data_IF_030203598962
#
_entry.id   IF_030203598962
#
_cell.length_a   1.000
_cell.length_b   1.000
_cell.length_c   1.000
_cell.angle_alpha   90.00
_cell.angle_beta   90.00
_cell.angle_gamma   90.00
#
_symmetry.space_group_name_H-M   'P 1'
#
loop_
_entity.id
_entity.type
_entity.pdbx_description
1 polymer ?
#
# COMPACT_ATOMS: atom_id res chain seq x y z
N UNK A 1 -10.85 -27.92 55.88
CA UNK A 1 -11.40 -26.59 55.33
C UNK A 1 -10.90 -25.65 54.50
N UNK A 2 -9.25 -25.45 54.74
CA UNK A 2 -8.40 -24.63 53.88
C UNK A 2 -8.27 -24.93 52.37
N UNK A 3 -8.40 -26.24 51.94
CA UNK A 3 -7.78 -27.03 50.80
C UNK A 3 -9.34 -26.78 49.83
N UNK A 4 -10.22 -26.75 50.71
CA UNK A 4 -11.72 -26.54 49.39
C UNK A 4 -11.54 -24.97 48.96
N UNK A 5 -11.31 -23.97 50.26
CA UNK A 5 -10.97 -22.39 49.71
C UNK A 5 -9.96 -22.36 48.88
N UNK A 6 -9.03 -23.05 48.47
CA UNK A 6 -8.07 -22.64 47.40
C UNK A 6 -8.54 -22.91 46.52
N UNK A 7 -9.09 -24.54 46.30
CA UNK A 7 -10.10 -25.06 45.10
C UNK A 7 -10.69 -24.07 44.07
N UNK A 8 -11.73 -23.36 45.05
CA UNK A 8 -12.58 -22.45 44.57
C UNK A 8 -12.09 -21.17 43.88
N UNK A 9 -11.08 -20.47 44.58
CA UNK A 9 -10.33 -19.58 44.53
C UNK A 9 -9.09 -19.69 42.60
N UNK A 10 -9.28 -21.45 42.81
CA UNK A 10 -7.74 -21.22 41.53
C UNK A 10 -9.09 -21.45 40.36
N UNK A 11 -10.68 -22.13 40.61
CA UNK A 11 -11.33 -22.06 39.69
C UNK A 11 -11.89 -20.76 38.92
N UNK A 12 -12.20 -19.94 40.16
CA UNK A 12 -12.26 -18.51 40.00
C UNK A 12 -11.90 -17.72 39.08
N UNK A 13 -10.59 -17.57 39.06
CA UNK A 13 -9.31 -17.07 38.50
C UNK A 13 -9.00 -17.67 36.73
N UNK A 14 -9.70 -19.10 36.38
CA UNK A 14 -9.61 -19.57 35.59
C UNK A 14 -11.08 -19.38 34.37
N UNK A 15 -12.21 -19.19 35.28
CA UNK A 15 -12.97 -18.73 34.91
C UNK A 15 -13.19 -17.13 34.15
N UNK A 16 -12.25 -16.50 35.01
CA UNK A 16 -12.23 -15.07 34.78
C UNK A 16 -10.66 -15.16 33.57
N UNK A 17 -9.85 -15.69 33.29
CA UNK A 17 -8.89 -15.63 32.28
C UNK A 17 -9.43 -16.47 30.93
N UNK A 18 -10.41 -17.60 31.16
CA UNK A 18 -11.07 -17.51 29.88
C UNK A 18 -12.02 -16.88 29.21
N UNK A 19 -12.88 -16.11 30.18
CA UNK A 19 -13.67 -14.86 29.12
C UNK A 19 -12.67 -13.71 29.11
N UNK A 20 -11.54 -13.55 29.41
CA UNK A 20 -10.43 -12.63 28.97
C UNK A 20 -10.15 -12.60 27.79
N UNK A 21 -9.83 -14.30 27.61
CA UNK A 21 -9.63 -14.49 25.85
C UNK A 21 -10.64 -14.90 25.24
N UNK A 22 -11.86 -14.76 25.20
CA UNK A 22 -12.59 -14.93 24.90
C UNK A 22 -13.03 -13.68 24.43
N UNK A 23 -13.34 -12.64 25.22
CA UNK A 23 -13.10 -11.65 24.61
C UNK A 23 -11.91 -10.58 23.86
N UNK A 24 -11.04 -11.27 23.99
CA UNK A 24 -9.97 -10.77 23.29
C UNK A 24 -9.65 -11.59 21.29
N UNK A 25 -10.62 -12.41 21.44
CA UNK A 25 -11.32 -12.72 19.94
C UNK A 25 -11.94 -11.94 19.88
N UNK A 26 -11.59 -10.39 18.80
CA UNK A 26 -12.35 -9.46 18.87
C UNK A 26 -13.16 -9.69 17.26
N UNK A 27 -14.31 -9.36 17.93
CA UNK A 27 -14.85 -10.34 16.78
C UNK A 27 -14.71 -9.65 15.21
N UNK A 28 -14.40 -10.43 14.22
CA UNK A 28 -13.61 -9.88 13.02
C UNK A 28 -14.57 -8.87 12.09
N UNK A 29 -14.60 -7.52 12.20
CA UNK A 29 -15.41 -6.78 11.55
C UNK A 29 -14.81 -7.21 10.03
N UNK A 30 -16.30 -7.60 9.41
CA UNK A 30 -16.28 -7.38 8.21
C UNK A 30 -15.24 -6.33 7.33
N UNK A 31 -14.15 -5.84 6.44
CA UNK A 31 -13.92 -5.22 6.45
C UNK A 31 -14.64 -4.43 4.97
N UNK A 32 -14.43 -3.26 4.95
CA UNK A 32 -14.78 -2.64 3.55
C UNK A 32 -14.79 -3.44 2.19
N UNK A 33 -15.05 -3.75 1.40
CA UNK A 33 -15.05 -4.20 0.01
C UNK A 33 -13.61 -3.65 -0.41
N UNK A 34 -13.54 -2.39 -0.29
CA UNK A 34 -12.06 -1.39 -1.03
C UNK A 34 -11.07 -1.55 0.31
N UNK A 35 -11.36 -1.98 1.17
CA UNK A 35 -10.41 -2.60 2.18
C UNK A 35 -9.91 -3.77 2.10
N UNK A 36 -10.50 -5.09 2.07
CA UNK A 36 -10.37 -6.00 2.10
C UNK A 36 -9.74 -6.12 0.01
N UNK A 37 -9.80 -5.36 -0.76
CA UNK A 37 -9.36 -5.88 -1.81
C UNK A 37 -7.45 -4.66 -2.06
N UNK A 38 -7.25 -4.18 -1.04
CA UNK A 38 -5.77 -3.95 -0.79
C UNK A 38 -5.14 -4.84 -0.29
N UNK A 39 -5.62 -6.06 0.27
CA UNK A 39 -4.70 -7.12 0.48
C UNK A 39 -4.08 -8.02 -0.90
N UNK A 40 -4.59 -7.76 -1.98
CA UNK A 40 -3.94 -8.19 -3.30
C UNK A 40 -2.49 -7.76 -3.47
N UNK A 41 -2.32 -6.35 -2.74
CA UNK A 41 -0.80 -5.81 -2.83
C UNK A 41 0.08 -6.90 -2.27
N UNK A 42 -0.39 -7.83 -1.39
CA UNK A 42 0.95 -8.23 -0.01
C UNK A 42 1.40 -8.80 -0.64
N UNK A 43 3.03 -8.88 -0.60
CA UNK A 43 3.65 -9.77 -1.25
C UNK A 43 5.31 -9.27 -1.60
N UNK A 44 6.30 -9.65 -1.79
CA UNK A 44 7.64 -9.46 -2.87
C UNK A 44 7.05 -9.39 -4.18
N UNK A 45 6.97 -8.05 -5.09
CA UNK A 45 7.14 -8.16 -6.53
C UNK A 45 8.10 -7.40 -7.03
N UNK A 46 8.64 -8.02 -8.04
CA UNK A 46 9.30 -7.24 -9.27
C UNK A 46 9.63 -7.28 -10.47
N UNK A 47 9.74 -6.31 -11.68
CA UNK A 47 9.24 -6.14 -12.87
C UNK A 47 10.34 -5.00 -13.55
N UNK A 48 10.67 -5.07 -14.55
CA UNK A 48 11.40 -3.88 -15.40
C UNK A 48 10.73 -2.23 -15.60
N UNK A 49 10.65 -1.67 -15.11
CA UNK A 49 9.68 -0.11 -14.80
C UNK A 49 10.36 0.66 -16.29
N UNK A 50 9.77 0.88 -17.63
CA UNK A 50 9.83 1.81 -18.19
C UNK A 50 9.86 3.33 -18.53
N UNK A 51 10.58 3.82 -18.08
CA UNK A 51 10.28 5.07 -17.56
C UNK A 51 10.90 6.05 -18.71
N UNK A 52 10.17 6.97 -19.16
CA UNK A 52 10.47 8.20 -20.11
C UNK A 52 10.27 9.92 -19.01
N UNK A 53 11.70 10.44 -19.40
CA UNK A 53 11.59 11.66 -18.68
C UNK A 53 10.43 12.86 -19.66
N UNK A 54 10.81 14.28 -18.85
CA UNK A 54 10.72 15.63 -19.39
C UNK A 54 11.10 15.28 -21.13
N UNK A 55 12.80 14.77 -21.36
CA UNK A 55 13.11 14.90 -22.26
C UNK A 55 13.18 14.09 -23.36
N UNK A 56 11.69 13.37 -22.82
CA UNK A 56 11.81 11.92 -23.91
C UNK A 56 12.84 10.89 -23.86
N UNK A 57 13.94 10.92 -23.08
CA UNK A 57 14.63 9.72 -22.78
C UNK A 57 13.96 8.73 -21.50
N UNK A 58 14.37 7.74 -22.32
CA UNK A 58 13.75 6.28 -21.99
C UNK A 58 15.01 6.04 -21.08
N UNK A 59 14.35 4.96 -19.98
CA UNK A 59 15.44 4.14 -18.92
C UNK A 59 14.66 2.87 -18.74
N UNK A 60 15.45 2.18 -18.53
CA UNK A 60 14.81 0.63 -18.13
C UNK A 60 15.50 0.26 -16.75
N UNK A 61 14.72 0.75 -15.46
CA UNK A 61 15.38 0.02 -14.32
C UNK A 61 14.57 -1.06 -13.99
N UNK A 62 15.03 -2.27 -13.14
CA UNK A 62 14.67 -3.25 -12.71
C UNK A 62 14.33 -2.58 -10.68
N UNK A 63 12.75 -2.63 -10.77
CA UNK A 63 12.09 -1.87 -9.69
C UNK A 63 11.50 -3.38 -9.13
N UNK A 64 11.46 -3.12 -7.54
CA UNK A 64 11.41 -4.19 -6.67
C UNK A 64 10.36 -3.50 -5.81
N UNK A 65 9.57 -3.98 -5.07
CA UNK A 65 8.49 -3.72 -4.23
C UNK A 65 8.41 -4.97 -2.98
N UNK A 66 7.94 -4.80 -1.71
CA UNK A 66 7.88 -5.56 -1.07
C UNK A 66 6.44 -4.97 -0.24
N UNK A 67 5.43 -4.86 0.16
CA UNK A 67 3.98 -4.93 0.99
C UNK A 67 3.62 -6.03 1.86
N UNK A 68 3.77 -4.88 2.76
CA UNK A 68 2.95 -6.37 4.47
C UNK A 68 1.74 -6.02 4.67
N UNK A 69 1.32 -7.12 5.18
CA UNK A 69 -0.13 -6.27 6.09
C UNK A 69 -0.03 -5.09 7.22
N UNK A 70 -0.14 -4.27 7.71
CA UNK A 70 -0.15 -3.80 9.02
C UNK A 70 -1.55 -3.62 9.61
N UNK A 71 -1.65 -2.70 11.19
CA UNK A 71 -2.68 -2.60 12.16
C UNK A 71 -3.57 -4.03 11.48
N UNK A 72 -3.62 -5.26 11.66
CA UNK A 72 -4.16 -6.66 11.86
C UNK A 72 -4.86 -6.53 10.64
N UNK A 73 -4.01 -5.92 9.49
CA UNK A 73 -5.30 -5.94 8.47
C UNK A 73 -6.19 -4.98 7.87
N UNK A 74 -5.70 -3.97 8.55
CA UNK A 74 -6.62 -2.26 8.37
C UNK A 74 -5.93 -1.59 7.61
N UNK A 75 -4.70 -2.36 7.40
CA UNK A 75 -3.51 -1.24 6.04
C UNK A 75 -2.66 -2.12 5.40
N UNK A 76 -1.54 -1.27 4.62
CA UNK A 76 -0.88 -2.11 3.94
C UNK A 76 0.36 -0.62 4.26
N UNK A 77 1.58 -1.76 4.51
CA UNK A 77 3.22 -1.16 4.38
C UNK A 77 3.63 -1.24 2.93
N UNK A 78 4.54 -0.80 2.47
CA UNK A 78 5.06 -1.00 1.55
C UNK A 78 6.38 -0.54 1.79
N UNK A 79 7.52 -0.67 0.90
CA UNK A 79 8.57 -0.37 0.55
C UNK A 79 9.07 -0.77 -0.89
N UNK A 80 9.47 0.41 -2.05
CA UNK A 80 9.84 0.46 -3.49
C UNK A 80 11.60 0.39 -3.57
N UNK A 81 12.26 -0.39 -4.56
CA UNK A 81 13.50 0.29 -4.31
C UNK A 81 14.08 -0.20 -5.76
N UNK A 82 15.22 0.71 -6.23
CA UNK A 82 16.08 0.06 -7.43
C UNK A 82 17.27 1.16 -7.15
N UNK A 83 17.58 0.32 -7.73
CA UNK A 83 19.74 0.69 -7.86
C UNK A 83 20.17 0.56 -9.28
N UNK A 84 20.03 1.95 -9.95
CA UNK A 84 20.23 2.15 -10.98
C UNK A 84 22.02 2.92 -11.23
N UNK A 85 23.08 2.92 -12.14
CA UNK A 85 23.71 3.46 -12.52
C UNK A 85 24.41 4.92 -12.86
N UNK A 86 22.96 5.36 -13.25
CA UNK A 86 22.42 6.83 -14.17
C UNK A 86 21.56 7.21 -13.39
N UNK A 87 20.45 6.87 -13.29
CA UNK A 87 19.48 7.48 -12.18
C UNK A 87 19.93 7.58 -10.49
N UNK A 88 20.46 6.47 -9.93
CA UNK A 88 21.02 6.51 -8.64
C UNK A 88 20.19 5.41 -7.82
N UNK A 89 19.64 5.44 -6.76
CA UNK A 89 19.32 4.55 -5.94
C UNK A 89 17.53 5.79 -5.55
N UNK A 90 16.62 4.76 -5.53
CA UNK A 90 15.63 4.99 -5.08
C UNK A 90 15.13 4.16 -4.09
N UNK A 91 14.55 4.71 -2.88
CA UNK A 91 13.93 4.14 -1.51
C UNK A 91 13.01 5.02 -1.19
N UNK A 92 11.54 4.45 -1.62
CA UNK A 92 9.99 4.73 -1.10
C UNK A 92 9.51 3.64 -0.32
N UNK A 93 8.39 4.57 0.36
CA UNK A 93 8.11 3.56 1.73
C UNK A 93 6.45 4.63 1.27
N UNK A 94 5.50 3.66 1.36
CA UNK A 94 4.11 3.56 1.44
C UNK A 94 3.49 3.10 2.52
N UNK A 95 2.05 3.38 2.40
CA UNK A 95 1.11 3.55 3.60
C UNK A 95 -0.08 3.29 3.41
N UNK A 96 -1.09 2.45 3.32
CA UNK A 96 -2.24 2.47 2.67
C UNK A 96 -3.32 2.00 3.81
N UNK A 97 -4.43 3.24 3.58
CA UNK A 97 -5.84 2.23 4.89
C UNK A 97 -6.61 3.05 4.78
N UNK A 98 -7.78 2.58 4.98
CA UNK A 98 -8.84 2.69 4.56
C UNK A 98 -9.73 3.79 5.75
N UNK A 99 -9.98 4.72 5.48
CA UNK A 99 -10.60 5.92 6.01
C UNK A 99 -12.11 5.42 6.56
N UNK A 100 -12.89 4.88 7.59
CA UNK A 100 -14.19 4.90 7.09
C UNK A 100 -15.46 5.84 7.63
N UNK A 101 -14.95 7.24 8.02
CA UNK A 101 -15.60 8.26 8.14
C UNK A 101 -15.49 9.16 7.04
N UNK A 102 -14.45 8.65 6.23
CA UNK A 102 -14.50 9.60 4.89
C UNK A 102 -14.46 8.58 3.89
N UNK A 103 -14.65 7.19 3.76
CA UNK A 103 -15.01 6.29 2.83
C UNK A 103 -14.26 6.17 1.51
N UNK A 104 -13.12 6.65 1.83
CA UNK A 104 -11.83 6.47 1.22
C UNK A 104 -10.78 6.18 1.56
N UNK A 105 -9.81 5.43 0.72
CA UNK A 105 -8.86 4.96 0.93
C UNK A 105 -7.28 6.19 1.06
N UNK A 106 -7.14 6.06 1.51
CA UNK A 106 -5.54 6.68 1.99
C UNK A 106 -3.99 6.19 1.61
N UNK A 107 -3.42 6.76 0.51
CA UNK A 107 -2.01 6.09 -0.35
C UNK A 107 -1.28 7.28 0.35
N UNK A 108 -0.24 7.12 1.86
CA UNK A 108 0.50 8.38 1.51
C UNK A 108 2.34 7.67 1.19
N UNK A 109 2.45 8.26 0.09
CA UNK A 109 4.10 8.11 -0.01
C UNK A 109 5.41 9.23 0.04
N UNK A 110 6.43 8.85 0.85
CA UNK A 110 8.10 8.96 1.04
C UNK A 110 9.11 8.32 0.59
N UNK A 111 9.84 9.49 -0.36
CA UNK A 111 11.04 8.92 -0.96
C UNK A 111 12.36 9.31 -0.76
N UNK A 112 13.43 8.99 -1.05
CA UNK A 112 14.74 9.70 -0.78
C UNK A 112 15.05 10.81 -1.98
N UNK A 113 13.95 11.13 -2.74
CA UNK A 113 13.89 11.94 -3.75
C UNK A 113 13.58 13.51 -3.75
N UNK A 114 12.71 13.72 -2.80
CA UNK A 114 11.81 14.73 -1.82
C UNK A 114 10.23 14.31 -2.26
N UNK A 115 10.01 13.29 -2.46
CA UNK A 115 8.31 12.65 -2.49
C UNK A 115 7.89 12.78 -1.30
N UNK A 116 6.85 13.77 -0.37
CA UNK A 116 6.31 13.11 0.77
C UNK A 116 4.99 14.30 0.71
N UNK A 117 4.14 13.11 0.44
CA UNK A 117 2.44 13.64 0.13
C UNK A 117 1.82 11.88 -0.01
N UNK A 118 0.18 12.81 0.43
CA UNK A 118 -1.25 11.62 -0.12
C UNK A 118 -1.34 12.06 -1.48
N UNK A 119 -1.99 10.92 -1.73
CA UNK A 119 -2.95 10.62 -2.42
C UNK A 119 -4.51 9.99 -2.48
N UNK A 120 -5.32 10.55 -3.43
CA UNK A 120 -6.75 10.24 -3.37
C UNK A 120 -6.43 8.66 -4.68
N UNK A 121 -7.57 8.17 -3.73
CA UNK A 121 -7.30 6.85 -4.06
C UNK A 121 -8.98 6.18 -4.33
N UNK A 122 -8.88 5.27 -5.44
CA UNK A 122 -10.05 4.40 -5.79
C UNK A 122 -9.68 2.89 -6.20
N UNK A 123 -10.81 2.22 -5.79
CA UNK A 123 -10.91 0.82 -6.61
C UNK A 123 -11.94 1.29 -8.09
N UNK A 124 -11.22 1.56 -9.52
CA UNK A 124 -12.27 1.72 -10.37
C UNK A 124 -13.39 0.37 -10.95
N UNK A 125 -12.68 -0.69 -10.62
CA UNK A 125 -13.16 -2.33 -10.68
C UNK A 125 -12.56 -3.04 -9.29
N UNK A 126 -12.86 -4.27 -9.03
CA UNK A 126 -11.97 -4.88 -8.22
C UNK A 126 -10.41 -5.54 -8.64
N UNK A 127 -10.60 -5.63 -9.73
CA UNK A 127 -8.74 -5.38 -10.12
C UNK A 127 -7.84 -4.44 -11.08
N UNK A 128 -8.68 -3.41 -10.99
CA UNK A 128 -8.41 -1.96 -11.16
C UNK A 128 -8.22 -0.88 -10.22
N UNK A 129 -6.95 -0.56 -9.47
CA UNK A 129 -6.62 0.23 -8.53
C UNK A 129 -5.98 1.55 -9.17
N UNK A 130 -6.89 2.85 -9.19
CA UNK A 130 -6.16 4.03 -9.59
C UNK A 130 -5.83 5.02 -8.23
N UNK A 131 -4.93 5.84 -8.58
CA UNK A 131 -4.62 6.44 -7.45
C UNK A 131 -4.24 7.96 -8.54
N UNK A 132 -4.91 9.56 -7.72
CA UNK A 132 -4.16 10.58 -8.34
C UNK A 132 -3.61 11.33 -6.78
N UNK A 133 -2.67 12.60 -7.39
CA UNK A 133 -1.77 13.45 -6.43
C UNK A 133 -2.22 14.73 -7.35
N UNK A 134 -2.66 15.81 -6.87
CA UNK A 134 -2.53 17.14 -7.48
C UNK A 134 -2.15 18.25 -6.93
N UNK A 135 -1.30 19.00 -6.93
CA UNK A 135 0.01 19.98 -6.14
C UNK A 135 -0.05 21.16 -7.08
N UNK A 136 0.85 21.65 -6.50
CA UNK A 136 1.54 23.05 -7.32
C UNK A 136 2.80 23.05 -6.86
N UNK A 137 3.84 22.92 -8.10
CA UNK A 137 5.16 22.48 -8.06
C UNK A 137 5.64 24.24 -8.60
N UNK A 138 6.00 25.12 -8.09
CA UNK A 138 6.91 26.24 -8.47
C UNK A 138 5.59 26.89 -9.02
N UNK A 139 4.66 27.62 -8.35
CA UNK A 139 3.76 27.54 -9.28
C UNK A 139 2.38 27.59 -10.19
N UNK A 140 2.88 25.83 -10.72
CA UNK A 140 2.85 25.18 -11.64
C UNK A 140 1.79 23.95 -11.44
N UNK A 141 0.19 23.87 -11.91
CA UNK A 141 -0.14 22.76 -11.93
C UNK A 141 0.51 21.95 -11.91
N UNK A 142 0.71 20.96 -11.12
CA UNK A 142 1.43 19.62 -10.92
C UNK A 142 0.37 18.00 -10.92
N UNK A 143 0.09 17.39 -11.50
CA UNK A 143 -0.87 15.90 -11.80
C UNK A 143 -0.45 14.67 -11.81
N UNK A 144 -0.12 13.96 -11.36
CA UNK A 144 0.41 12.48 -11.22
C UNK A 144 -0.53 11.87 -11.11
N UNK A 145 -0.89 10.65 -11.82
CA UNK A 145 -1.78 9.76 -11.72
C UNK A 145 -1.24 8.19 -12.06
N UNK A 146 -1.73 6.97 -11.19
CA UNK A 146 -1.21 5.94 -11.75
C UNK A 146 -2.62 4.91 -11.55
N UNK A 147 -2.15 4.07 -12.87
CA UNK A 147 -3.05 3.12 -12.93
C UNK A 147 -2.26 1.26 -12.36
N UNK A 148 -2.79 0.89 -11.82
CA UNK A 148 -2.34 -0.36 -10.60
C UNK A 148 -3.75 -1.40 -11.55
N UNK A 149 -3.21 -2.23 -12.68
CA UNK A 149 -4.40 -3.44 -12.91
C UNK A 149 -3.91 -4.73 -12.92
N UNK A 150 -4.12 -5.52 -11.75
CA UNK A 150 -4.23 -6.90 -11.45
C UNK A 150 -4.64 -7.80 -12.77
N UNK A 151 -4.03 -8.27 -12.98
CA UNK A 151 -4.15 -9.20 -14.44
C UNK A 151 -4.58 -10.29 -13.75
N UNK A 152 -3.94 -11.00 -12.42
CA UNK A 152 -4.28 -12.56 -11.65
C UNK A 152 -3.42 -11.97 -10.62
N UNK A 153 -3.45 -12.90 -9.43
CA UNK A 153 -2.92 -12.83 -8.03
C UNK A 153 -1.28 -12.87 -8.24
N UNK A 154 -0.83 -12.71 -9.28
CA UNK A 154 0.74 -12.75 -9.52
C UNK A 154 1.27 -11.38 -10.07
N UNK A 155 0.02 -10.69 -11.14
CA UNK A 155 0.72 -10.13 -12.03
C UNK A 155 0.19 -8.93 -12.07
N UNK A 156 0.64 -7.59 -12.15
CA UNK A 156 0.08 -6.13 -12.01
C UNK A 156 0.88 -5.22 -12.99
N UNK A 157 -0.07 -5.05 -13.57
CA UNK A 157 0.49 -4.10 -14.99
C UNK A 157 0.21 -2.61 -14.25
N UNK A 158 1.18 -1.63 -14.49
CA UNK A 158 1.63 -0.44 -13.74
C UNK A 158 1.44 0.63 -14.94
N UNK A 159 1.35 1.42 -14.99
CA UNK A 159 1.24 2.82 -15.59
C UNK A 159 1.11 4.34 -15.00
N UNK A 160 2.29 5.25 -14.74
CA UNK A 160 1.98 6.13 -14.35
C UNK A 160 2.43 7.44 -15.53
N UNK A 161 1.73 8.57 -14.91
CA UNK A 161 1.97 9.54 -15.64
C UNK A 161 1.86 10.81 -14.79
N UNK A 162 3.16 11.78 -14.88
CA UNK A 162 3.42 13.29 -14.27
C UNK A 162 3.33 14.04 -15.17
N UNK A 163 2.52 15.66 -15.12
CA UNK A 163 2.35 16.30 -15.66
C UNK A 163 2.55 17.92 -15.14
N UNK A 164 2.85 19.10 -15.93
CA UNK A 164 3.47 19.92 -15.00
C UNK A 164 2.70 21.00 -16.07
N UNK A 165 1.20 21.65 -15.85
CA UNK A 165 0.63 22.55 -16.75
C UNK A 165 0.16 21.69 -17.77
N UNK A 166 -0.41 20.65 -17.39
CA UNK A 166 -1.09 19.51 -18.81
C UNK A 166 0.40 18.86 -19.62
N UNK A 167 1.65 19.64 -19.53
CA UNK A 167 2.26 18.91 -20.01
C UNK A 167 3.09 17.56 -19.34
N UNK A 168 3.31 16.51 -20.15
CA UNK A 168 3.92 15.18 -19.67
C UNK A 168 5.55 15.74 -19.17
N UNK A 169 5.61 15.53 -18.31
CA UNK A 169 7.10 15.37 -17.59
C UNK A 169 7.78 13.78 -17.46
N UNK A 170 6.76 12.91 -17.17
CA UNK A 170 7.32 11.88 -16.76
C UNK A 170 5.95 10.88 -16.60
N UNK A 171 6.46 9.57 -17.80
CA UNK A 171 5.40 8.54 -17.71
C UNK A 171 6.18 7.20 -17.64
N UNK A 172 5.82 6.29 -17.23
CA UNK A 172 6.03 5.28 -16.84
C UNK A 172 5.10 3.88 -17.19
N UNK A 173 6.10 2.81 -17.31
CA UNK A 173 5.26 1.21 -17.48
C UNK A 173 6.02 0.22 -17.07
N UNK A 174 5.10 -0.39 -16.29
CA UNK A 174 5.74 -1.85 -15.49
C UNK A 174 4.75 -2.83 -15.74
N UNK A 175 5.72 -4.53 -15.54
CA UNK A 175 4.30 -5.13 -15.29
C UNK A 175 5.64 -6.16 -14.27
N UNK A 176 4.82 -5.89 -12.90
CA UNK A 176 4.98 -6.72 -11.65
C UNK A 176 4.85 -7.69 -11.70
N UNK A 177 5.85 -8.80 -11.57
CA UNK A 177 5.04 -10.27 -11.12
C UNK A 177 5.75 -10.38 -9.79
N UNK A 178 4.67 -11.41 -8.74
CA UNK A 178 4.86 -11.75 -7.45
C UNK A 178 6.64 -12.40 -7.65
N UNK A 179 7.14 -12.47 -6.60
CA UNK A 179 7.87 -13.36 -6.70
C UNK A 179 7.83 -14.64 -5.51
N UNK A 180 7.99 -16.08 -5.33
CA UNK A 180 7.81 -17.04 -4.63
C UNK A 180 8.81 -16.73 -3.49
#
# INVERSE_FOLDING_TARGET
>A
MKSLKIQIVLIALLVVAATYVAQAQAKKVALPEDQALLQKFVGKWSGTTNMTDDKKQSFKIMTHMNFSSVAAGNGIYGVEYFDDPKLGKLRASYLFGYDPYEKKIHFYAIDNMGTCHDHDCTWKTPDHFYVEHNSMRDGKAYKESIDLIFKDKNTIEFSETATLNGNIIESDKASFKKEK
#
